data_IF_155854376368
#
_entry.id   IF_155854376368
#
_cell.length_a   1.000
_cell.length_b   1.000
_cell.length_c   1.000
_cell.angle_alpha   90.00
_cell.angle_beta   90.00
_cell.angle_gamma   90.00
#
_symmetry.space_group_name_H-M   'P 1'
#
loop_
_entity.id
_entity.type
_entity.pdbx_description
1 polymer ?
#
# COMPACT_ATOMS: atom_id res chain seq x y z
N UNK A 1 -14.50 4.85 28.02
CA UNK A 1 -13.52 3.94 27.84
C UNK A 1 -12.46 4.78 28.07
N UNK A 2 -11.30 4.54 28.63
CA UNK A 2 -9.95 5.56 28.82
C UNK A 2 -9.52 5.57 26.98
N UNK A 3 -9.26 6.66 27.01
CA UNK A 3 -8.48 7.17 25.85
C UNK A 3 -7.33 6.06 25.36
N UNK A 4 -6.59 6.16 26.28
CA UNK A 4 -5.11 5.31 26.49
C UNK A 4 -5.16 3.81 26.01
N UNK A 5 -7.07 3.19 26.37
CA UNK A 5 -6.91 1.77 26.08
C UNK A 5 -7.29 2.05 24.41
N UNK A 6 -7.62 3.02 23.95
CA UNK A 6 -8.14 2.79 22.66
C UNK A 6 -7.27 3.02 21.84
N UNK A 7 -6.34 3.66 22.05
CA UNK A 7 -5.33 3.79 21.32
C UNK A 7 -4.22 2.41 21.03
N UNK A 8 -4.09 1.57 22.50
CA UNK A 8 -3.69 0.64 22.29
C UNK A 8 -4.06 -0.70 21.50
N UNK A 9 -5.74 -0.41 21.21
CA UNK A 9 -6.50 -1.24 20.77
C UNK A 9 -6.28 -1.15 19.22
N UNK A 10 -6.78 0.26 18.57
CA UNK A 10 -5.90 0.45 17.19
C UNK A 10 -4.41 -0.08 16.76
N UNK A 11 -3.73 -0.04 17.92
CA UNK A 11 -2.43 0.00 17.71
C UNK A 11 -1.65 -1.72 17.29
N UNK A 12 -2.33 -2.04 18.52
CA UNK A 12 -2.77 -3.80 18.22
C UNK A 12 -3.34 -4.00 16.55
N UNK A 13 -4.63 -3.41 16.33
CA UNK A 13 -5.30 -3.66 15.04
C UNK A 13 -4.22 -3.46 13.72
N UNK A 14 -3.56 -2.51 13.88
CA UNK A 14 -2.73 -1.80 13.02
C UNK A 14 -1.31 -2.64 13.12
N UNK A 15 -0.75 -3.20 14.12
CA UNK A 15 0.78 -3.68 13.82
C UNK A 15 0.32 -5.02 13.26
N UNK A 16 -1.13 -6.29 14.12
CA UNK A 16 -1.48 -7.22 13.08
C UNK A 16 -1.57 -7.05 11.93
N UNK A 17 -2.45 -6.38 11.74
CA UNK A 17 -3.10 -6.37 9.99
C UNK A 17 -1.28 -5.76 8.88
N UNK A 18 -0.85 -5.33 9.47
CA UNK A 18 0.53 -4.94 8.75
C UNK A 18 1.71 -6.00 8.69
N UNK A 19 2.03 -6.60 9.84
CA UNK A 19 2.45 -7.81 9.96
C UNK A 19 1.99 -8.88 8.86
N UNK A 20 0.97 -9.10 9.14
CA UNK A 20 0.75 -10.01 8.10
C UNK A 20 0.28 -10.01 6.92
N UNK A 21 -0.04 -8.63 6.25
CA UNK A 21 0.60 -8.17 4.97
C UNK A 21 1.51 -8.34 4.81
N UNK A 22 2.67 -8.05 5.11
CA UNK A 22 4.37 -8.49 5.34
C UNK A 22 4.24 -9.41 4.94
N UNK A 23 4.02 -10.60 5.86
CA UNK A 23 4.31 -11.94 5.82
C UNK A 23 3.95 -12.61 4.17
N UNK A 24 2.40 -12.14 4.56
CA UNK A 24 1.54 -12.23 2.78
C UNK A 24 2.16 -11.64 1.46
N UNK A 25 3.01 -10.67 1.19
CA UNK A 25 3.50 -10.27 0.16
C UNK A 25 5.08 -9.86 0.32
N UNK A 26 6.19 -10.47 1.56
CA UNK A 26 7.31 -9.87 1.72
C UNK A 26 7.64 -8.57 1.70
N UNK A 27 7.12 -7.75 2.21
CA UNK A 27 6.81 -6.61 2.04
C UNK A 27 7.65 -5.88 3.84
N UNK A 28 9.01 -5.22 3.32
CA UNK A 28 9.74 -4.74 4.37
C UNK A 28 9.18 -3.63 5.25
N UNK A 29 8.18 -2.58 4.28
CA UNK A 29 8.14 -1.52 5.01
C UNK A 29 6.74 -1.87 5.62
N UNK A 30 5.54 -2.55 5.25
CA UNK A 30 4.84 -3.28 6.40
C UNK A 30 5.27 -3.90 7.53
N UNK A 31 6.93 -4.65 7.58
CA UNK A 31 7.21 -5.05 8.58
C UNK A 31 7.82 -3.70 9.20
N UNK A 32 8.61 -2.84 8.90
CA UNK A 32 8.80 -1.92 9.47
C UNK A 32 8.20 -1.02 10.41
N UNK A 33 6.69 -0.88 9.85
CA UNK A 33 5.30 -0.15 10.43
C UNK A 33 4.77 -0.99 11.67
N UNK A 34 4.54 -2.45 11.23
CA UNK A 34 4.31 -3.22 12.12
C UNK A 34 5.10 -2.95 14.01
N UNK A 35 6.50 -3.20 13.43
CA UNK A 35 7.00 -3.20 14.50
C UNK A 35 7.43 -2.12 15.17
N UNK A 36 7.42 -0.95 14.40
CA UNK A 36 7.45 0.22 15.19
C UNK A 36 5.78 0.53 15.99
N UNK A 37 4.50 0.04 15.60
CA UNK A 37 3.63 -0.22 16.25
C UNK A 37 4.01 -0.77 17.60
N UNK A 38 4.05 -2.11 17.60
CA UNK A 38 4.85 -2.49 18.62
C UNK A 38 5.69 -2.10 19.55
N UNK A 39 6.76 -1.53 19.09
CA UNK A 39 7.65 -0.44 20.04
C UNK A 39 6.72 0.68 20.55
N UNK A 40 5.70 1.07 19.46
CA UNK A 40 4.75 2.03 20.49
C UNK A 40 4.01 1.25 21.38
N UNK A 41 3.31 0.54 21.31
CA UNK A 41 2.80 -0.36 22.73
C UNK A 41 3.52 -0.94 23.56
N UNK A 42 4.99 -1.17 23.49
CA UNK A 42 5.87 -1.60 24.56
C UNK A 42 6.13 -0.28 25.28
N UNK A 43 6.38 1.36 24.77
CA UNK A 43 6.24 2.43 25.37
C UNK A 43 5.09 2.84 25.99
N UNK A 44 3.95 2.68 25.51
CA UNK A 44 2.83 2.99 26.34
C UNK A 44 2.41 1.87 27.66
N UNK A 45 3.20 0.74 27.58
CA UNK A 45 3.28 -0.30 28.76
C UNK A 45 3.83 0.71 30.33
N UNK A 46 5.06 1.24 29.83
CA UNK A 46 6.03 1.90 30.72
C UNK A 46 5.01 3.73 30.97
N UNK A 47 5.13 3.55 32.20
CA UNK A 47 4.41 5.08 32.96
C UNK A 47 5.02 6.38 32.09
N UNK A 48 6.71 6.22 32.66
CA UNK A 48 7.93 7.26 31.95
C UNK A 48 7.87 7.55 30.75
N UNK A 49 7.55 6.63 30.21
CA UNK A 49 7.89 6.33 28.33
C UNK A 49 6.29 6.40 27.77
N UNK A 50 5.07 6.72 28.21
CA UNK A 50 3.93 6.72 27.82
C UNK A 50 3.95 7.75 27.32
N UNK A 51 4.06 9.10 27.22
CA UNK A 51 4.20 10.63 26.37
C UNK A 51 5.23 9.99 24.84
N UNK A 52 6.25 9.71 24.92
CA UNK A 52 6.75 9.39 23.84
C UNK A 52 5.80 8.11 23.18
N UNK A 53 5.90 7.06 23.41
CA UNK A 53 4.87 6.50 23.03
C UNK A 53 3.51 6.70 22.09
N UNK A 54 2.85 7.36 23.00
CA UNK A 54 1.77 8.31 22.10
C UNK A 54 1.97 9.08 20.82
N UNK A 55 3.44 9.86 20.94
CA UNK A 55 3.90 10.53 20.04
C UNK A 55 4.04 9.49 18.93
N UNK A 56 5.09 8.92 19.10
CA UNK A 56 5.10 7.57 18.22
C UNK A 56 4.41 6.90 17.01
N UNK A 57 3.32 6.47 17.99
CA UNK A 57 1.99 6.15 17.45
C UNK A 57 0.88 7.04 16.92
N UNK A 58 0.67 7.97 17.41
CA UNK A 58 0.49 9.33 16.83
C UNK A 58 0.66 9.64 15.39
N UNK A 59 2.21 9.69 15.00
CA UNK A 59 2.88 10.38 13.25
C UNK A 59 2.69 8.62 13.19
N UNK A 60 2.86 7.14 13.25
CA UNK A 60 2.63 6.61 12.28
C UNK A 60 1.22 6.36 11.76
N UNK A 61 -0.16 6.38 12.94
CA UNK A 61 -1.07 7.13 12.59
C UNK A 61 -1.56 7.71 11.06
N UNK A 62 -0.87 9.03 11.49
CA UNK A 62 -1.17 10.18 10.41
C UNK A 62 -0.34 9.45 9.38
N UNK A 63 0.85 9.03 8.96
CA UNK A 63 1.09 8.94 8.34
C UNK A 63 0.85 7.45 7.26
N UNK A 64 0.25 6.39 7.97
CA UNK A 64 -0.41 5.26 7.70
C UNK A 64 -2.00 6.25 7.00
N UNK A 65 -2.31 6.33 7.62
CA UNK A 65 -4.06 6.84 7.29
C UNK A 65 -3.73 8.13 5.93
N UNK A 66 -2.74 9.16 5.99
CA UNK A 66 -2.51 9.88 4.82
C UNK A 66 -2.33 9.01 3.31
N UNK A 67 -1.12 7.62 3.86
CA UNK A 67 -1.11 6.91 2.23
C UNK A 67 -2.09 6.25 1.78
N UNK A 68 -3.22 5.30 2.90
CA UNK A 68 -3.97 4.26 3.06
C UNK A 68 -5.29 5.19 2.27
N UNK A 69 -5.50 6.56 2.94
CA UNK A 69 -6.67 6.68 1.95
C UNK A 69 -6.56 7.49 0.94
N UNK A 70 -5.50 7.95 0.38
CA UNK A 70 -4.89 8.35 -1.22
C UNK A 70 -4.85 7.39 -1.68
N UNK A 71 -4.40 5.76 -1.38
CA UNK A 71 -4.40 4.55 -2.22
C UNK A 71 -6.15 4.30 -2.49
N UNK A 72 -7.04 4.66 -1.57
CA UNK A 72 -8.08 3.70 -1.54
C UNK A 72 -8.76 4.73 -2.44
N UNK A 73 -8.99 6.12 -2.49
CA UNK A 73 -9.39 7.02 -3.21
C UNK A 73 -9.07 6.76 -4.78
N UNK A 74 -7.85 6.77 -4.98
CA UNK A 74 -6.85 6.48 -6.67
C UNK A 74 -7.74 4.85 -6.57
N UNK A 75 -7.45 4.17 -6.08
CA UNK A 75 -8.21 2.63 -6.71
C UNK A 75 -9.60 2.90 -6.85
N UNK A 76 -10.45 3.21 -6.01
CA UNK A 76 -11.79 3.77 -6.16
C UNK A 76 -11.90 4.47 -7.70
N UNK A 77 -11.41 5.75 -7.66
CA UNK A 77 -11.14 6.48 -9.08
C UNK A 77 -10.99 5.50 -10.05
N UNK A 78 -10.30 4.98 -9.94
CA UNK A 78 -9.89 4.06 -11.52
C UNK A 78 -10.20 2.42 -11.12
N UNK A 79 -11.57 1.79 -10.88
CA UNK A 79 -12.12 0.96 -11.06
C UNK A 79 -11.83 -0.44 -10.74
N UNK A 80 -10.96 -0.26 -9.58
CA UNK A 80 -10.10 -1.69 -8.77
C UNK A 80 -10.86 -2.19 -8.25
N UNK A 81 -10.39 -3.53 -8.72
CA UNK A 81 -11.27 -4.93 -7.75
C UNK A 81 -11.68 -3.91 -6.07
N UNK A 82 -12.77 -4.63 -5.51
CA UNK A 82 -13.54 -4.44 -3.75
C UNK A 82 -12.06 -5.23 -2.88
N UNK A 83 -11.36 -6.23 -3.19
CA UNK A 83 -10.35 -6.39 -2.34
C UNK A 83 -9.52 -4.98 -2.01
N UNK A 84 -8.44 -4.77 -3.32
CA UNK A 84 -7.62 -4.16 -2.80
C UNK A 84 -7.87 -2.32 -2.09
N UNK A 85 -9.44 -2.25 -2.66
CA UNK A 85 -9.87 -0.93 -1.98
C UNK A 85 -10.07 -1.10 -1.01
N UNK A 86 -11.24 -2.75 -0.38
CA UNK A 86 -11.63 -2.76 0.92
C UNK A 86 -9.79 -3.05 2.07
N UNK A 87 -8.99 -3.32 1.54
CA UNK A 87 -7.56 -3.38 1.97
C UNK A 87 -7.32 -1.83 2.90
N UNK A 88 -6.90 -0.46 1.68
CA UNK A 88 -7.04 0.62 1.75
C UNK A 88 -7.82 1.53 2.57
N UNK A 89 -8.91 1.01 2.82
CA UNK A 89 -10.13 2.00 3.37
C UNK A 89 -9.77 1.46 4.93
N UNK A 90 -9.61 -0.06 5.09
CA UNK A 90 -9.45 -0.86 6.61
C UNK A 90 -7.91 -0.74 7.29
N UNK A 91 -7.10 -0.03 6.61
CA UNK A 91 -6.47 0.74 7.29
C UNK A 91 -6.07 2.02 7.48
N UNK A 92 -7.04 2.95 6.67
CA UNK A 92 -6.92 4.20 6.84
C UNK A 92 -7.98 4.39 8.40
N UNK A 93 -9.08 3.36 8.46
CA UNK A 93 -9.91 3.44 9.37
C UNK A 93 -9.47 2.81 10.42
N UNK A 94 -8.35 1.95 11.02
CA UNK A 94 -7.61 1.88 11.85
C UNK A 94 -6.95 3.29 12.42
N UNK A 95 -6.19 3.84 11.22
CA UNK A 95 -5.34 4.67 11.78
C UNK A 95 -6.00 5.72 11.60
N UNK A 96 -6.87 6.42 11.45
CA UNK A 96 -7.62 7.66 11.80
C UNK A 96 -8.46 7.00 12.82
N UNK A 97 -8.55 6.57 13.59
CA UNK A 97 -9.30 5.86 14.75
C UNK A 97 -8.33 6.06 15.63
N UNK A 98 -7.00 5.38 15.38
CA UNK A 98 -5.32 5.31 16.40
C UNK A 98 -5.52 7.70 16.46
N UNK A 99 -5.15 7.66 15.54
CA UNK A 99 -5.26 9.40 15.38
C UNK A 99 -6.06 10.03 16.51
N UNK A 100 -6.89 10.20 15.97
CA UNK A 100 -8.50 10.80 17.58
C UNK A 100 -8.16 10.55 18.29
N UNK A 101 -7.81 9.22 18.81
CA UNK A 101 -7.73 8.77 20.68
C UNK A 101 -6.75 9.32 20.54
N UNK A 102 -5.02 9.12 20.02
CA UNK A 102 -4.16 9.51 20.18
C UNK A 102 -4.27 11.47 21.33
N UNK A 103 -4.69 11.81 19.94
CA UNK A 103 -5.29 13.67 20.18
C UNK A 103 -6.27 13.28 21.11
N UNK A 104 -7.31 12.80 21.37
CA UNK A 104 -8.18 13.02 22.30
C UNK A 104 -7.05 12.48 23.74
N UNK A 105 -6.34 11.51 23.70
CA UNK A 105 -5.26 11.52 25.43
C UNK A 105 -4.55 12.71 25.62
N UNK A 106 -4.33 13.03 24.50
CA UNK A 106 -3.20 14.63 24.08
C UNK A 106 -4.29 15.83 25.21
N UNK A 107 -5.25 16.14 24.75
CA UNK A 107 -5.86 17.01 24.93
C UNK A 107 -6.67 16.99 26.51
N UNK A 108 -6.17 15.72 27.21
CA UNK A 108 -6.83 14.74 28.38
C UNK A 108 -8.67 15.25 28.60
N UNK A 109 -8.62 15.04 27.25
CA UNK A 109 -10.12 14.36 27.58
C UNK A 109 -11.05 13.47 28.17
N UNK A 110 -11.82 14.10 28.79
CA UNK A 110 -12.74 12.96 29.98
C UNK A 110 -13.02 11.25 29.19
N UNK A 111 -13.01 10.33 29.62
CA UNK A 111 -13.16 9.17 29.06
C UNK A 111 -14.31 9.02 28.36
N UNK A 112 -14.38 8.43 26.97
CA UNK A 112 -15.54 8.53 26.53
C UNK A 112 -16.71 7.87 27.09
N UNK A 113 -17.89 8.04 26.49
CA UNK A 113 -19.20 7.60 26.94
C UNK A 113 -18.56 6.09 26.83
N UNK A 114 -19.35 4.78 27.54
CA UNK A 114 -18.84 3.16 27.51
C UNK A 114 -19.31 3.24 26.81
N UNK A 115 -20.96 3.24 25.85
CA UNK A 115 -21.49 2.64 24.42
C UNK A 115 -20.33 3.49 23.32
N UNK A 116 -19.91 4.47 23.27
CA UNK A 116 -19.09 4.76 22.29
C UNK A 116 -17.87 4.83 22.27
N UNK A 117 -17.07 4.38 23.41
CA UNK A 117 -16.03 3.86 23.06
C UNK A 117 -15.83 2.52 22.43
N UNK A 118 -16.99 1.41 23.13
CA UNK A 118 -16.53 0.34 22.50
C UNK A 118 -17.23 -0.08 20.90
N UNK A 119 -17.88 1.18 20.25
CA UNK A 119 -17.68 1.30 19.01
C UNK A 119 -16.54 1.55 18.48
N UNK A 120 -16.34 2.77 18.81
CA UNK A 120 -14.67 2.72 18.71
C UNK A 120 -13.38 1.50 18.75
N UNK A 121 -13.40 1.15 19.27
CA UNK A 121 -12.87 -0.23 19.57
C UNK A 121 -13.52 -1.42 18.55
N UNK A 122 -14.56 -1.60 18.61
CA UNK A 122 -15.14 -2.61 17.94
C UNK A 122 -15.07 -2.20 16.49
N UNK A 123 -14.83 -0.94 15.79
CA UNK A 123 -14.63 0.24 14.31
C UNK A 123 -12.84 -1.03 14.15
N UNK A 124 -11.97 -0.39 15.08
CA UNK A 124 -10.84 -0.62 14.75
C UNK A 124 -10.11 -2.25 14.96
N UNK A 125 -10.90 -2.62 15.34
CA UNK A 125 -10.58 -4.17 15.92
C UNK A 125 -11.56 -5.14 14.33
N UNK A 126 -12.38 -4.63 13.38
CA UNK A 126 -12.98 -4.81 12.56
C UNK A 126 -12.35 -4.55 11.39
N UNK A 127 -12.05 -3.65 11.01
CA UNK A 127 -11.07 -2.86 10.13
C UNK A 127 -10.10 -3.89 9.85
N UNK A 128 -9.28 -4.01 11.28
CA UNK A 128 -8.04 -4.88 11.23
C UNK A 128 -8.36 -6.35 10.31
N UNK A 129 -9.54 -7.32 11.13
CA UNK A 129 -10.11 -8.04 10.32
C UNK A 129 -10.50 -7.82 8.62
N UNK A 130 -11.18 -7.36 8.29
CA UNK A 130 -11.56 -6.88 7.02
C UNK A 130 -9.72 -6.92 6.76
N UNK A 131 -8.88 -5.48 7.20
CA UNK A 131 -7.59 -5.40 6.03
C UNK A 131 -6.88 -6.96 6.06
N UNK A 132 -6.72 -7.69 7.29
CA UNK A 132 -6.52 -9.22 6.82
C UNK A 132 -7.05 -10.42 6.15
N UNK A 133 -8.65 -10.17 5.82
CA UNK A 133 -8.81 -11.00 4.95
C UNK A 133 -9.22 -10.04 3.40
N UNK A 134 -8.52 -8.80 3.21
CA UNK A 134 -8.23 -8.32 1.87
C UNK A 134 -7.20 -8.71 1.58
N UNK A 135 -5.81 -8.95 2.50
CA UNK A 135 -4.81 -8.98 2.29
C UNK A 135 -4.51 -10.35 1.40
N UNK A 136 -4.91 -11.52 1.95
CA UNK A 136 -4.60 -12.57 1.75
C UNK A 136 -5.26 -13.17 0.72
N UNK A 137 -6.16 -12.67 -0.45
CA UNK A 137 -6.57 -12.06 -1.82
C UNK A 137 -5.81 -12.11 -2.98
N UNK A 138 -4.61 -11.34 -2.66
CA UNK A 138 -3.61 -11.29 -3.77
C UNK A 138 -2.89 -12.20 -3.67
N UNK A 139 -3.17 -13.12 -4.75
CA UNK A 139 -2.28 -14.54 -4.85
C UNK A 139 -1.05 -13.67 -5.93
N UNK A 140 0.29 -13.99 -5.98
CA UNK A 140 1.10 -13.50 -6.87
C UNK A 140 0.75 -14.30 -8.20
N UNK A 141 0.66 -13.26 -9.30
CA UNK A 141 0.23 -13.82 -10.46
C UNK A 141 1.36 -14.53 -10.89
N UNK A 142 1.27 -15.73 -11.24
CA UNK A 142 2.51 -16.19 -11.92
C UNK A 142 2.93 -16.03 -12.86
N UNK A 143 3.97 -15.07 -13.42
CA UNK A 143 4.01 -15.26 -14.96
C UNK A 143 3.74 -16.36 -16.05
N UNK A 144 2.51 -15.89 -16.69
CA UNK A 144 2.60 -17.06 -17.65
C UNK A 144 3.36 -16.32 -18.89
N UNK A 145 4.38 -17.24 -19.11
CA UNK A 145 4.95 -17.75 -20.26
C UNK A 145 3.98 -17.90 -21.32
N UNK A 146 3.87 -17.01 -22.87
CA UNK A 146 3.59 -17.37 -24.13
C UNK A 146 2.26 -16.82 -23.99
N UNK A 147 1.89 -15.75 -24.00
CA UNK A 147 0.47 -15.00 -24.99
C UNK A 147 1.63 -13.57 -25.48
N UNK A 148 0.92 -12.76 -26.01
CA UNK A 148 0.97 -11.42 -26.44
C UNK A 148 0.81 -10.87 -25.08
N UNK A 149 0.08 -11.12 -23.89
CA UNK A 149 -0.11 -10.19 -22.74
C UNK A 149 1.72 -10.73 -21.69
N UNK A 150 2.48 -9.52 -21.58
CA UNK A 150 3.14 -9.70 -20.64
C UNK A 150 2.63 -9.06 -19.24
N UNK A 151 3.31 -9.49 -17.60
CA UNK A 151 2.65 -8.97 -16.22
C UNK A 151 4.20 -8.01 -16.05
N UNK A 152 4.33 -7.23 -15.24
CA UNK A 152 5.65 -6.52 -14.60
C UNK A 152 4.89 -6.06 -13.12
N UNK A 153 5.39 -5.70 -12.59
CA UNK A 153 5.00 -5.00 -11.13
C UNK A 153 6.27 -3.43 -10.96
N UNK A 154 5.84 -2.43 -10.43
CA UNK A 154 6.60 -1.93 -9.85
C UNK A 154 6.51 -1.27 -7.97
N UNK A 155 7.44 -1.14 -7.52
CA UNK A 155 8.12 -0.93 -6.52
C UNK A 155 9.14 -0.03 -6.17
N UNK A 156 8.85 0.88 -4.91
CA UNK A 156 9.75 1.96 -5.22
C UNK A 156 10.31 2.25 -6.50
N UNK A 157 11.90 2.75 -6.93
CA UNK A 157 11.89 3.03 -8.12
C UNK A 157 12.42 1.88 -8.87
N UNK A 158 12.01 0.70 -8.80
CA UNK A 158 11.75 -0.73 -9.54
C UNK A 158 10.72 -1.05 -10.36
N UNK A 159 11.24 -1.60 -11.65
CA UNK A 159 10.75 -2.83 -12.03
C UNK A 159 10.69 -4.20 -11.66
N UNK A 160 9.71 -4.65 -11.69
CA UNK A 160 10.00 -6.44 -11.17
C UNK A 160 11.02 -7.30 -12.00
N UNK A 161 11.23 -6.81 -13.53
CA UNK A 161 11.90 -7.25 -14.63
C UNK A 161 12.73 -6.21 -15.20
N UNK A 162 13.94 -6.23 -15.70
CA UNK A 162 13.86 -5.63 -16.89
C UNK A 162 14.26 -5.78 -18.16
N UNK A 163 14.13 -7.19 -18.29
CA UNK A 163 13.86 -7.50 -19.46
C UNK A 163 12.35 -8.02 -19.73
N UNK A 164 11.92 -7.58 -20.93
CA UNK A 164 10.71 -8.65 -21.68
C UNK A 164 11.06 -9.37 -23.22
N UNK A 165 9.80 -9.99 -23.58
CA UNK A 165 9.60 -10.45 -24.51
C UNK A 165 8.51 -10.79 -24.66
N UNK A 166 8.55 -9.88 -26.32
CA UNK A 166 6.88 -10.24 -26.47
C UNK A 166 7.32 -10.75 -28.43
N UNK A 167 5.77 -11.55 -28.62
CA UNK A 167 5.66 -11.33 -30.20
C UNK A 167 5.65 -10.53 -30.71
N UNK A 168 5.83 -9.45 -32.25
CA UNK A 168 5.67 -9.07 -33.06
C UNK A 168 3.86 -8.65 -33.55
N UNK A 169 3.17 -7.67 -33.88
CA UNK A 169 1.79 -7.20 -33.55
C UNK A 169 1.24 -6.75 -32.25
N UNK A 170 0.19 -6.60 -31.86
CA UNK A 170 -0.68 -6.38 -30.86
C UNK A 170 0.37 -6.98 -29.13
N UNK A 171 0.88 -5.90 -28.47
CA UNK A 171 0.80 -6.35 -27.06
C UNK A 171 0.26 -5.93 -26.27
N UNK A 172 0.38 -6.54 -25.23
CA UNK A 172 -0.75 -6.10 -23.68
C UNK A 172 0.41 -6.59 -23.07
N UNK A 173 0.87 -4.95 -22.09
CA UNK A 173 1.81 -5.30 -21.17
C UNK A 173 0.99 -4.80 -19.43
N UNK A 174 0.37 -5.75 -18.64
CA UNK A 174 -0.60 -5.52 -17.42
C UNK A 174 0.92 -5.16 -16.29
N UNK A 175 0.55 -3.92 -16.18
CA UNK A 175 1.40 -3.36 -14.60
C UNK A 175 0.40 -3.36 -13.70
N UNK A 176 1.45 -3.73 -11.82
CA UNK A 176 0.48 -3.88 -11.25
C UNK A 176 2.13 -2.72 -10.16
N UNK A 177 1.35 -2.06 -9.57
CA UNK A 177 1.93 -1.11 -9.14
C UNK A 177 2.04 -1.07 -7.36
N UNK A 178 3.04 -1.71 -6.52
CA UNK A 178 2.71 -2.00 -5.35
C UNK A 178 2.90 -0.87 -4.40
N UNK A 179 3.28 0.27 -4.97
CA UNK A 179 3.50 2.16 -4.32
C UNK A 179 2.14 2.52 -3.89
N UNK A 180 2.81 3.37 -3.08
CA UNK A 180 1.34 4.34 -2.72
C UNK A 180 1.84 6.01 -3.82
N UNK A 181 2.62 6.56 -4.26
CA UNK A 181 2.90 7.06 -5.69
C UNK A 181 2.49 6.11 -6.76
N UNK A 182 2.24 6.96 -7.74
CA UNK A 182 2.08 6.38 -9.46
C UNK A 182 3.45 6.35 -10.09
N UNK A 183 3.37 5.33 -11.13
CA UNK A 183 4.63 5.07 -11.58
C UNK A 183 4.00 5.22 -13.70
N UNK A 184 4.88 5.15 -14.05
CA UNK A 184 4.59 4.90 -15.43
C UNK A 184 5.05 3.73 -16.16
N UNK A 185 5.01 3.41 -17.35
CA UNK A 185 5.58 2.63 -18.53
C UNK A 185 5.02 3.45 -19.46
N UNK A 186 6.57 3.90 -19.67
CA UNK A 186 7.18 4.79 -21.16
C UNK A 186 7.92 3.71 -22.31
N UNK A 187 7.51 3.90 -23.46
CA UNK A 187 8.33 3.96 -24.48
C UNK A 187 7.98 5.02 -25.52
N UNK A 188 9.05 5.35 -25.44
CA UNK A 188 8.83 6.23 -26.65
C UNK A 188 9.10 6.42 -28.03
N UNK A 189 9.70 5.17 -28.26
CA UNK A 189 9.59 4.59 -29.69
C UNK A 189 8.68 4.24 -30.26
N UNK A 190 7.44 3.94 -29.46
CA UNK A 190 6.33 3.68 -29.67
C UNK A 190 5.28 4.51 -29.46
N UNK A 191 5.32 5.55 -28.87
CA UNK A 191 4.98 6.77 -28.45
C UNK A 191 3.50 6.14 -26.99
N UNK A 192 4.24 5.14 -26.33
CA UNK A 192 3.34 4.45 -25.27
C UNK A 192 4.04 5.28 -24.11
N UNK A 193 3.09 6.15 -23.46
CA UNK A 193 2.96 6.65 -22.01
C UNK A 193 1.92 5.95 -21.10
N UNK A 194 2.02 4.96 -20.36
CA UNK A 194 0.34 4.79 -19.25
C UNK A 194 1.02 5.09 -18.03
N UNK A 195 0.29 5.74 -17.08
CA UNK A 195 0.51 6.16 -15.44
C UNK A 195 -0.11 5.08 -14.92
N UNK A 196 0.30 4.39 -14.22
CA UNK A 196 -0.16 3.57 -13.14
C UNK A 196 -0.39 3.88 -12.00
N UNK A 197 -1.67 3.88 -11.42
CA UNK A 197 -1.89 4.50 -10.31
C UNK A 197 -1.11 3.74 -9.23
N UNK A 198 -1.57 4.93 -7.95
CA UNK A 198 -0.74 3.83 -6.96
C UNK A 198 -1.74 2.39 -6.27
N UNK A 199 -1.02 1.62 -5.84
CA UNK A 199 -1.53 0.40 -5.26
C UNK A 199 -2.69 0.12 -6.45
N UNK A 200 -3.07 0.15 -7.69
CA UNK A 200 -3.65 -0.29 -8.80
C UNK A 200 -3.23 -0.73 -9.90
N UNK A 201 -3.66 -1.51 -11.13
CA UNK A 201 -3.09 -2.28 -11.83
C UNK A 201 -3.79 -1.30 -13.17
N UNK A 202 -2.58 -1.19 -14.08
CA UNK A 202 -3.20 -0.64 -15.87
C UNK A 202 -2.35 -1.62 -16.59
N UNK A 203 -2.96 -1.34 -17.48
CA UNK A 203 -2.35 -2.23 -18.80
C UNK A 203 -2.09 -1.19 -20.20
N UNK A 204 -0.97 -1.25 -20.70
CA UNK A 204 -0.69 -0.96 -21.78
C UNK A 204 -0.93 -1.71 -23.15
N UNK A 205 -1.69 -1.18 -23.83
CA UNK A 205 -1.93 -2.02 -25.00
C UNK A 205 -1.43 -1.20 -26.32
N UNK A 206 -0.42 -1.61 -26.86
CA UNK A 206 0.17 -1.28 -28.25
C UNK A 206 0.25 -1.98 -29.06
N UNK A 207 0.79 -1.69 -30.50
CA UNK A 207 1.48 -2.26 -31.96
C UNK A 207 2.83 -2.56 -31.90
N UNK A 208 3.88 -3.44 -31.80
CA UNK A 208 5.01 -3.25 -31.99
C UNK A 208 5.57 -4.16 -33.06
N UNK A 209 6.97 -3.62 -33.87
CA UNK A 209 7.54 -4.33 -35.23
C UNK A 209 8.48 -5.38 -34.56
N UNK A 210 8.98 -6.28 -34.63
CA UNK A 210 10.33 -6.82 -34.54
C UNK A 210 11.40 -5.90 -34.25
N UNK A 211 12.08 -5.84 -32.84
CA UNK A 211 12.79 -5.13 -32.21
C UNK A 211 13.28 -5.06 -31.14
N UNK A 212 14.18 -3.67 -30.81
CA UNK A 212 14.20 -3.89 -29.38
C UNK A 212 13.91 -2.46 -28.70
N UNK A 213 13.26 -2.01 -27.64
CA UNK A 213 12.74 -0.80 -27.17
C UNK A 213 13.07 -0.77 -25.95
N UNK A 214 13.38 0.47 -25.33
CA UNK A 214 13.39 0.46 -23.76
C UNK A 214 12.13 1.20 -23.22
N UNK A 215 11.85 0.93 -22.24
CA UNK A 215 10.87 1.15 -21.10
C UNK A 215 11.34 1.87 -19.91
N UNK A 216 10.53 2.85 -19.91
CA UNK A 216 11.32 3.49 -18.49
C UNK A 216 9.88 4.40 -17.75
N UNK A 217 10.24 4.47 -16.35
CA UNK A 217 9.75 5.38 -15.66
C UNK A 217 9.74 7.15 -15.52
N UNK A 218 8.89 7.84 -16.17
CA UNK A 218 8.83 9.31 -16.45
C UNK A 218 9.20 10.38 -15.39
N UNK A 219 8.83 9.86 -14.06
CA UNK A 219 8.95 10.55 -13.13
C UNK A 219 10.32 11.21 -12.79
N UNK A 220 10.25 12.40 -12.75
CA UNK A 220 11.84 12.76 -12.64
C UNK A 220 13.08 11.93 -11.65
N UNK A 221 14.03 11.69 -11.68
CA UNK A 221 15.09 10.44 -11.11
C UNK A 221 15.05 9.26 -10.87
N UNK A 222 13.36 8.62 -11.66
CA UNK A 222 13.39 7.28 -11.69
C UNK A 222 14.28 6.23 -12.35
N UNK A 223 14.05 6.86 -13.07
CA UNK A 223 14.50 6.04 -15.00
C UNK A 223 16.34 5.91 -14.38
N UNK A 224 16.95 7.31 -14.24
CA UNK A 224 18.58 7.51 -13.80
C UNK A 224 18.64 6.86 -12.62
N UNK A 225 17.87 6.30 -11.57
CA UNK A 225 18.24 5.26 -10.27
C UNK A 225 17.95 4.21 -10.78
N UNK A 226 17.39 3.99 -12.28
CA UNK A 226 17.49 2.14 -12.72
C UNK A 226 15.71 1.60 -12.75
N UNK A 227 15.06 2.89 -12.80
CA UNK A 227 14.03 2.42 -13.50
C UNK A 227 13.61 2.34 -14.62
N UNK A 228 14.35 1.50 -15.71
CA UNK A 228 14.07 1.36 -16.67
C UNK A 228 14.78 -0.08 -17.43
N UNK A 229 14.12 -0.40 -17.91
CA UNK A 229 13.87 -2.08 -19.05
C UNK A 229 14.14 -2.00 -20.33
N UNK A 230 13.97 -3.21 -20.44
CA UNK A 230 13.73 -3.26 -22.61
C UNK A 230 13.41 -4.42 -22.89
N UNK A 231 12.18 -3.98 -23.57
CA UNK A 231 11.69 -5.13 -24.50
C UNK A 231 12.12 -5.29 -25.66
N UNK A 232 12.09 -6.97 -25.87
CA UNK A 232 12.73 -7.51 -26.97
C UNK A 232 11.10 -8.02 -27.82
N UNK A 233 11.37 -7.73 -29.23
CA UNK A 233 9.93 -8.07 -29.80
C UNK A 233 10.70 -8.82 -30.80
N UNK A 234 9.73 -10.18 -31.08
CA UNK A 234 10.04 -11.30 -32.22
C UNK A 234 9.14 -11.64 -33.06
#
# INVERSE_FOLDING_TARGET
>A
MDPSRLVRVAAASEAVAMLFFAASHADRDAVALGVACLIGLALLSWRRSAGVGRVLLGLLFLDVAFFTASAAASLTSNGEGVGPIALQVSLAAISIVGLLTVIAAFLRRPPVARPLGRTVAAVAIVAGLVAIASAGGARPVQAASQSSSARIETKDTAYSTLELTARAGEIRIEMTNNDLFWHTFTIDALSVDVRVPLAGTRAAVFTAAPGVYQYYCQIPGHASAGMRGTLTVR
#
